data_IF_351360602034
#
_entry.id   IF_351360602034
#
_cell.length_a   1.000
_cell.length_b   1.000
_cell.length_c   1.000
_cell.angle_alpha   90.00
_cell.angle_beta   90.00
_cell.angle_gamma   90.00
#
_symmetry.space_group_name_H-M   'P 1'
#
loop_
_entity.id
_entity.type
_entity.pdbx_description
1 polymer ?
#
# COMPACT_ATOMS: atom_id res chain seq x y z
N UNK A 1 32.10 -0.20 -31.22
CA UNK A 1 31.23 1.04 -31.84
C UNK A 1 29.99 0.02 -30.91
N UNK A 2 29.82 -0.11 -29.99
CA UNK A 2 28.26 -0.69 -29.11
C UNK A 2 27.52 -0.20 -28.27
N UNK A 3 27.53 0.91 -27.69
CA UNK A 3 26.89 1.07 -26.64
C UNK A 3 25.77 2.07 -26.89
N UNK A 4 25.78 3.01 -28.08
CA UNK A 4 24.71 3.72 -28.58
C UNK A 4 23.34 3.62 -28.72
N UNK A 5 22.88 2.00 -29.24
CA UNK A 5 21.42 1.56 -29.23
C UNK A 5 20.48 1.22 -28.53
N UNK A 6 21.27 0.53 -27.63
CA UNK A 6 20.25 -0.13 -25.99
C UNK A 6 20.22 1.37 -25.64
N UNK A 7 20.75 2.28 -25.17
CA UNK A 7 20.49 2.98 -24.03
C UNK A 7 19.34 4.32 -25.01
N UNK A 8 18.88 4.43 -26.18
CA UNK A 8 17.97 4.84 -27.25
C UNK A 8 16.79 4.04 -26.77
N UNK A 9 16.86 2.83 -27.49
CA UNK A 9 15.87 1.87 -27.15
C UNK A 9 15.36 1.84 -25.79
N UNK A 10 15.80 1.54 -24.49
CA UNK A 10 15.62 1.87 -22.79
C UNK A 10 15.06 3.40 -22.67
N UNK A 11 15.68 4.12 -22.80
CA UNK A 11 14.95 5.31 -23.03
C UNK A 11 13.42 5.53 -23.94
N UNK A 12 13.52 5.24 -24.77
CA UNK A 12 12.27 5.02 -25.46
C UNK A 12 11.12 4.49 -25.03
N UNK A 13 11.57 3.25 -24.52
CA UNK A 13 10.52 2.35 -23.41
C UNK A 13 9.98 3.20 -22.27
N UNK A 14 11.09 3.03 -21.50
CA UNK A 14 10.68 4.56 -20.86
C UNK A 14 10.21 5.36 -20.81
N UNK A 15 10.14 6.39 -21.82
CA UNK A 15 9.02 8.03 -22.12
C UNK A 15 7.92 7.15 -22.29
N UNK A 16 7.51 6.04 -23.32
CA UNK A 16 6.04 5.33 -23.43
C UNK A 16 6.01 4.80 -21.83
N UNK A 17 6.40 3.98 -21.22
CA UNK A 17 5.63 3.68 -20.05
C UNK A 17 5.34 4.82 -19.29
N UNK A 18 6.45 6.24 -19.38
CA UNK A 18 6.06 7.21 -17.94
C UNK A 18 4.63 8.52 -19.05
N UNK A 19 4.45 8.08 -20.12
CA UNK A 19 3.41 8.73 -21.00
C UNK A 19 2.06 7.88 -20.69
N UNK A 20 2.19 6.76 -20.84
CA UNK A 20 1.07 5.90 -20.72
C UNK A 20 0.68 5.91 -18.70
N UNK A 21 2.07 6.26 -18.24
CA UNK A 21 1.61 6.02 -16.79
C UNK A 21 0.77 7.43 -16.93
N UNK A 22 1.21 8.40 -16.79
CA UNK A 22 0.62 9.89 -16.91
C UNK A 22 -0.78 10.35 -17.19
N UNK A 23 -0.87 9.81 -18.59
CA UNK A 23 -2.53 9.81 -18.85
C UNK A 23 -3.71 8.29 -17.68
N UNK A 24 -3.14 7.76 -17.19
CA UNK A 24 -3.59 6.74 -16.29
C UNK A 24 -3.64 7.49 -15.10
N UNK A 25 -2.31 8.10 -14.67
CA UNK A 25 -2.51 9.29 -13.79
C UNK A 25 -3.90 10.13 -13.58
N UNK A 26 -3.94 10.86 -14.47
CA UNK A 26 -4.96 12.06 -14.65
C UNK A 26 -6.53 11.45 -14.44
N UNK A 27 -7.11 10.24 -15.04
CA UNK A 27 -7.87 9.52 -15.02
C UNK A 27 -8.59 9.30 -13.59
N UNK A 28 -7.47 8.32 -12.38
CA UNK A 28 -7.15 8.26 -11.38
C UNK A 28 -7.40 8.71 -11.01
N UNK A 29 -7.02 10.34 -11.18
CA UNK A 29 -6.60 11.49 -10.09
C UNK A 29 -8.32 12.30 -9.94
N UNK A 30 -8.76 12.18 -10.94
CA UNK A 30 -10.51 12.48 -11.25
C UNK A 30 -11.31 11.24 -10.09
N UNK A 31 -10.86 10.30 -10.25
CA UNK A 31 -12.06 9.27 -9.56
C UNK A 31 -11.94 9.23 -8.06
N UNK A 32 -9.68 8.80 -7.91
CA UNK A 32 -9.25 8.90 -6.63
C UNK A 32 -9.83 9.85 -5.53
N UNK A 33 -10.56 11.20 -6.09
CA UNK A 33 -11.07 12.25 -5.06
C UNK A 33 -11.72 11.82 -4.29
N UNK A 34 -12.71 11.14 -5.17
CA UNK A 34 -14.57 10.47 -4.20
C UNK A 34 -13.88 9.50 -2.90
N UNK A 35 -12.73 8.89 -3.42
CA UNK A 35 -12.90 7.41 -2.57
C UNK A 35 -11.56 7.93 -1.69
N UNK A 36 -10.56 9.02 -1.98
CA UNK A 36 -9.42 9.47 -1.10
C UNK A 36 -9.56 9.27 0.83
N UNK A 37 -10.97 9.82 0.86
CA UNK A 37 -10.99 9.66 2.68
C UNK A 37 -11.66 8.67 3.03
N UNK A 38 -12.13 8.04 2.13
CA UNK A 38 -12.16 6.44 2.19
C UNK A 38 -11.22 5.52 2.86
N UNK A 39 -10.51 5.73 1.92
CA UNK A 39 -9.03 4.87 1.54
C UNK A 39 -8.18 5.83 2.66
N UNK A 40 -8.11 6.76 3.04
CA UNK A 40 -7.38 7.20 4.02
C UNK A 40 -8.17 7.05 5.82
N UNK A 41 -9.16 6.78 5.66
CA UNK A 41 -9.87 6.07 7.07
C UNK A 41 -9.25 4.92 7.27
N UNK A 42 -9.20 3.91 5.91
CA UNK A 42 -8.33 2.65 6.26
C UNK A 42 -7.45 2.50 6.53
N UNK A 43 -6.79 2.99 5.42
CA UNK A 43 -5.08 3.47 6.05
C UNK A 43 -4.93 4.01 7.54
N UNK A 44 -5.23 4.58 7.71
CA UNK A 44 -5.15 4.82 9.61
C UNK A 44 -5.76 3.53 10.27
N UNK A 45 -6.67 3.27 10.06
CA UNK A 45 -7.42 2.55 11.07
C UNK A 45 -6.24 0.96 10.50
N UNK A 46 -5.91 0.80 9.69
CA UNK A 46 -4.63 -0.46 8.93
C UNK A 46 -3.28 0.22 9.85
N UNK A 47 -2.50 1.40 9.99
CA UNK A 47 -1.85 1.53 10.29
C UNK A 47 -1.70 1.38 12.32
N UNK A 48 -2.76 2.24 13.13
CA UNK A 48 -3.22 1.30 14.18
C UNK A 48 -2.94 0.11 14.46
N UNK A 49 -4.13 -0.67 14.11
CA UNK A 49 -3.86 -2.05 13.93
C UNK A 49 -2.53 -2.57 13.89
N UNK A 50 -1.46 -2.32 12.98
CA UNK A 50 -0.67 -2.70 12.77
C UNK A 50 0.62 -2.67 13.62
N UNK A 51 0.25 -1.16 14.55
CA UNK A 51 1.13 -0.92 15.91
C UNK A 51 0.82 -1.73 17.31
N UNK A 52 -0.73 -1.80 17.01
CA UNK A 52 -1.07 -2.73 18.14
C UNK A 52 -0.52 -4.33 18.43
N UNK A 53 -0.61 -4.70 16.83
CA UNK A 53 -0.52 -6.29 16.52
C UNK A 53 0.96 -6.38 17.06
N UNK A 54 2.22 -5.29 16.21
CA UNK A 54 3.46 -5.39 16.92
C UNK A 54 3.52 -5.35 18.17
N UNK A 55 3.16 -4.77 18.95
CA UNK A 55 3.29 -4.36 20.07
C UNK A 55 2.90 -5.53 21.33
N UNK A 56 1.53 -5.82 20.97
CA UNK A 56 0.76 -7.50 21.42
C UNK A 56 1.75 -8.70 21.19
N UNK A 57 2.31 -8.46 19.60
CA UNK A 57 3.17 -9.86 19.49
C UNK A 57 4.37 -9.94 20.03
N UNK A 58 5.22 -8.74 20.20
CA UNK A 58 6.36 -8.55 21.01
C UNK A 58 6.09 -9.03 22.34
N UNK A 59 5.05 -8.91 22.79
CA UNK A 59 4.90 -8.95 24.00
C UNK A 59 4.47 -10.61 24.19
N UNK A 60 3.74 -10.73 23.82
CA UNK A 60 2.96 -12.23 24.19
C UNK A 60 4.03 -13.38 23.57
N UNK A 61 5.26 -13.17 22.73
CA UNK A 61 6.18 -14.00 22.25
C UNK A 61 7.72 -14.08 23.16
N UNK A 62 6.88 -13.27 24.25
CA UNK A 62 8.98 -12.94 25.72
C UNK A 62 10.03 -12.29 24.85
N UNK A 63 9.68 -11.50 23.66
CA UNK A 63 10.77 -11.24 23.05
C UNK A 63 11.23 -10.64 23.97
N UNK A 64 12.96 -10.21 24.03
CA UNK A 64 13.64 -9.53 24.90
C UNK A 64 13.40 -8.26 24.74
N UNK A 65 14.13 -7.64 25.83
CA UNK A 65 14.12 -6.35 26.16
C UNK A 65 14.22 -5.27 25.01
N UNK A 66 15.35 -5.64 23.88
CA UNK A 66 16.17 -4.55 22.66
C UNK A 66 14.71 -5.03 21.67
N UNK A 67 14.12 -6.33 21.47
CA UNK A 67 13.26 -7.00 20.56
C UNK A 67 11.59 -5.62 21.03
N UNK A 68 11.38 -5.92 22.56
CA UNK A 68 10.34 -5.28 22.45
C UNK A 68 10.48 -3.74 22.39
N UNK A 69 11.70 -3.38 22.75
CA UNK A 69 11.93 -1.64 22.40
C UNK A 69 11.99 -1.44 21.02
N UNK A 70 12.31 -2.43 19.97
CA UNK A 70 12.49 -1.94 18.46
C UNK A 70 10.59 -1.98 17.83
N UNK A 71 9.89 -2.95 18.45
CA UNK A 71 8.93 -3.25 18.23
C UNK A 71 7.76 -2.13 18.41
N UNK A 72 8.23 -1.58 19.39
CA UNK A 72 7.91 -0.05 20.05
C UNK A 72 7.83 1.06 19.29
N UNK A 73 9.08 1.15 18.69
CA UNK A 73 9.96 1.93 17.76
C UNK A 73 8.99 1.85 16.30
N UNK A 74 8.84 1.09 15.63
CA UNK A 74 8.32 0.88 14.51
C UNK A 74 6.67 0.84 15.21
N UNK A 75 6.16 0.45 16.04
CA UNK A 75 4.73 0.87 16.55
C UNK A 75 4.29 2.50 16.54
N UNK A 76 5.25 3.28 17.11
CA UNK A 76 5.12 4.69 17.33
C UNK A 76 5.40 5.34 15.82
N UNK A 77 6.29 4.65 14.82
CA UNK A 77 6.48 5.27 13.42
C UNK A 77 4.68 4.81 12.66
N UNK A 78 4.25 3.81 12.91
CA UNK A 78 2.90 3.54 12.69
C UNK A 78 2.01 4.60 13.20
N UNK A 79 1.79 4.56 14.10
CA UNK A 79 1.20 5.89 15.01
C UNK A 79 1.25 7.20 14.30
N UNK A 80 3.05 7.40 14.36
CA UNK A 80 2.94 8.75 13.29
C UNK A 80 2.44 8.96 12.24
N UNK A 81 2.74 8.01 11.28
CA UNK A 81 2.21 8.02 10.04
C UNK A 81 0.93 8.10 9.91
N UNK A 82 -0.33 7.46 11.10
CA UNK A 82 -2.02 7.34 10.94
C UNK A 82 -1.95 8.48 11.18
N UNK A 83 -1.34 9.74 12.38
CA UNK A 83 -1.83 10.70 12.88
C UNK A 83 -1.62 12.13 11.56
N UNK A 84 0.27 11.40 10.87
CA UNK A 84 0.33 12.64 9.82
C UNK A 84 -0.93 12.14 8.55
N UNK A 85 -1.24 10.97 8.40
CA UNK A 85 -2.54 11.09 7.37
C UNK A 85 -3.35 11.18 7.66
N UNK A 86 -4.13 11.50 8.95
CA UNK A 86 -5.61 12.28 9.87
C UNK A 86 -5.46 13.10 9.22
N UNK A 87 -3.90 14.04 9.72
CA UNK A 87 -4.06 15.67 9.90
C UNK A 87 -4.00 16.53 8.29
N UNK A 88 -3.31 16.02 7.59
CA UNK A 88 -2.90 16.26 5.99
C UNK A 88 -4.35 15.70 5.14
N UNK A 89 -4.37 16.76 4.27
CA UNK A 89 -5.27 16.66 3.43
C UNK A 89 -4.45 16.33 2.28
N UNK A 90 -4.55 14.87 1.03
CA UNK A 90 -4.03 15.37 0.08
C UNK A 90 -3.28 16.31 -0.91
N UNK A 91 -4.60 17.49 -0.86
CA UNK A 91 -4.04 18.81 -1.91
C UNK A 91 -2.74 19.38 -1.57
N UNK A 92 -2.40 19.17 0.11
CA UNK A 92 -1.16 20.25 0.54
C UNK A 92 -0.21 18.89 0.03
N UNK A 93 -0.17 17.91 -0.30
CA UNK A 93 1.27 17.28 -0.40
C UNK A 93 1.89 17.45 -1.91
N UNK A 94 1.01 17.57 -2.94
CA UNK A 94 1.37 17.52 -4.54
C UNK A 94 2.80 18.52 -4.95
N UNK A 95 2.90 19.53 -3.80
CA UNK A 95 4.16 20.37 -4.42
C UNK A 95 5.39 20.08 -3.85
N UNK A 96 5.47 19.51 -3.20
CA UNK A 96 6.64 19.19 -2.07
C UNK A 96 7.33 17.86 -2.73
N UNK A 97 6.73 16.77 -3.26
CA UNK A 97 7.47 15.68 -4.19
C UNK A 97 8.82 16.17 -4.92
N UNK A 98 8.53 17.13 -5.49
CA UNK A 98 9.66 17.20 -6.38
C UNK A 98 10.87 18.08 -6.40
N UNK A 99 10.33 18.72 -5.06
CA UNK A 99 12.07 18.78 -4.47
C UNK A 99 12.22 17.86 -3.63
N UNK A 100 11.48 17.47 -2.80
CA UNK A 100 11.98 15.66 -2.32
C UNK A 100 13.04 14.75 -3.03
N UNK A 101 12.29 14.95 -4.11
CA UNK A 101 13.38 13.68 -5.51
C UNK A 101 14.57 14.25 -5.80
N UNK A 102 14.63 15.44 -5.74
CA UNK A 102 16.23 16.13 -5.92
C UNK A 102 17.63 15.94 -5.16
N UNK A 103 16.51 16.07 -3.67
CA UNK A 103 17.26 16.34 -2.15
C UNK A 103 18.19 15.03 -1.97
N UNK A 104 17.49 14.18 -1.98
CA UNK A 104 17.63 12.58 -1.75
C UNK A 104 16.99 11.56 -2.26
N UNK A 105 17.73 11.31 -3.43
CA UNK A 105 17.02 9.95 -4.45
C UNK A 105 16.93 8.70 -3.34
N UNK A 106 17.60 8.24 -2.54
CA UNK A 106 18.06 7.30 -1.94
C UNK A 106 16.38 7.30 -1.02
N UNK A 107 16.45 7.90 -0.57
CA UNK A 107 15.13 8.53 0.60
C UNK A 107 14.05 8.20 -0.30
N UNK A 108 13.89 8.57 -1.36
CA UNK A 108 12.48 8.22 -2.27
C UNK A 108 12.51 7.13 -3.11
N UNK A 109 13.42 6.32 -3.05
CA UNK A 109 13.52 4.95 -3.38
C UNK A 109 12.85 4.29 -2.40
N UNK A 110 13.43 3.77 -0.86
CA UNK A 110 12.56 3.58 0.39
C UNK A 110 11.26 4.25 0.41
N UNK A 111 10.90 4.89 0.15
CA UNK A 111 9.33 5.88 -0.07
C UNK A 111 8.40 5.22 -0.84
N UNK A 112 8.91 4.80 -2.01
CA UNK A 112 8.23 4.52 -3.55
C UNK A 112 7.88 3.08 -3.24
N UNK A 113 8.86 2.19 -2.28
CA UNK A 113 8.86 0.77 -2.31
C UNK A 113 7.97 0.13 -0.95
N UNK A 114 7.95 1.18 0.29
CA UNK A 114 7.10 1.09 1.02
C UNK A 114 5.52 1.23 0.37
N UNK A 115 5.71 2.27 -0.48
CA UNK A 115 3.77 2.84 -1.29
C UNK A 115 3.41 1.42 -1.91
N UNK A 116 4.67 1.02 -2.60
CA UNK A 116 3.90 -0.25 -3.89
C UNK A 116 3.70 -1.58 -3.05
N UNK A 117 4.51 -1.52 -1.83
CA UNK A 117 4.05 -3.15 -1.02
C UNK A 117 2.68 -2.23 -0.34
N UNK A 118 2.33 -1.54 0.40
CA UNK A 118 0.98 -1.07 0.82
C UNK A 118 0.25 -1.31 -0.19
N UNK A 119 0.49 -0.54 -1.16
CA UNK A 119 -0.85 -0.62 -2.29
C UNK A 119 -0.94 -2.13 -2.97
N UNK A 120 0.43 -3.07 -3.10
CA UNK A 120 0.02 -4.39 -3.67
C UNK A 120 -0.44 -5.03 -1.98
N UNK A 121 -0.56 -4.80 -1.03
CA UNK A 121 -1.17 -5.22 0.41
C UNK A 121 -3.22 -4.97 0.11
N UNK A 122 -3.23 -3.62 -0.32
CA UNK A 122 -4.61 -3.67 0.16
C UNK A 122 -5.48 -4.56 -1.35
N UNK A 123 -4.73 -3.87 -2.43
CA UNK A 123 -5.17 -4.91 -3.70
C UNK A 123 -5.02 -6.06 -3.53
N UNK A 124 -4.57 -6.98 -3.18
CA UNK A 124 -4.42 -8.37 -2.94
C UNK A 124 -5.73 -9.10 -1.73
N UNK A 125 -6.24 -7.50 -0.92
CA UNK A 125 -7.16 -8.37 -0.36
C UNK A 125 -8.62 -8.70 -0.52
N UNK A 126 -9.18 -8.79 -1.85
CA UNK A 126 -10.23 -9.28 -2.77
C UNK A 126 -10.27 -10.46 -3.77
N UNK A 127 -9.48 -11.58 -3.86
CA UNK A 127 -9.50 -12.48 -3.80
C UNK A 127 -10.03 -14.07 -3.27
N UNK A 128 -10.98 -13.82 -2.91
CA UNK A 128 -11.38 -14.76 -1.58
C UNK A 128 -13.16 -15.16 -1.25
N UNK A 129 -14.02 -15.12 -2.17
CA UNK A 129 -15.51 -15.63 -1.60
C UNK A 129 -15.86 -16.53 -2.87
N UNK A 130 -15.15 -17.63 -3.52
CA UNK A 130 -15.90 -18.85 -4.12
C UNK A 130 -16.94 -19.23 -2.69
N UNK A 131 -18.34 -18.47 -3.23
CA UNK A 131 -19.49 -19.15 -2.62
C UNK A 131 -19.68 -20.40 -2.77
N UNK A 132 -19.23 -21.82 -2.43
CA UNK A 132 -19.62 -23.30 -2.48
C UNK A 132 -21.07 -22.97 -1.72
N UNK A 133 -21.93 -22.82 -2.68
CA UNK A 133 -23.23 -23.11 -2.84
C UNK A 133 -23.80 -24.34 -2.79
N UNK A 134 -23.50 -24.87 -1.27
CA UNK A 134 -23.83 -26.19 -1.00
C UNK A 134 -25.48 -26.63 -1.87
N UNK A 135 -25.54 -27.33 -2.57
CA UNK A 135 -26.75 -28.66 -2.87
C UNK A 135 -27.27 -29.01 -2.40
N UNK A 136 -28.25 -28.62 -0.75
CA UNK A 136 -28.73 -29.53 -0.23
C UNK A 136 -30.37 -29.53 -0.67
N UNK A 137 -30.93 -30.30 -1.48
CA UNK A 137 -31.95 -31.03 -1.22
C UNK A 137 -32.30 -31.98 -2.39
N UNK A 138 -31.95 -33.42 -2.87
CA UNK A 138 -33.47 -33.77 -3.07
C UNK A 138 -33.16 -35.58 -2.97
N UNK A 139 -33.39 -35.94 -2.06
CA UNK A 139 -33.05 -37.63 -1.61
C UNK A 139 -34.48 -37.79 -1.49
N UNK A 140 -35.26 -38.33 -2.53
CA UNK A 140 -36.85 -38.90 -2.25
C UNK A 140 -36.45 -40.37 -1.62
N UNK A 141 -37.09 -40.26 -0.36
CA UNK A 141 -37.66 -41.61 0.53
C UNK A 141 -37.74 -42.94 -0.07
N UNK A 142 -37.50 -44.03 -0.16
CA UNK A 142 -38.38 -45.08 0.08
C UNK A 142 -39.92 -44.94 0.09
N UNK A 143 -40.79 -45.91 -0.80
CA UNK A 143 -41.77 -45.79 -0.16
C UNK A 143 -42.02 -47.31 -1.12
N UNK A 144 -42.75 -48.14 -0.30
CA UNK A 144 -43.18 -49.65 -0.45
C UNK A 144 -41.86 -50.56 -0.34
#
# INVERSE_FOLDING_TARGET
MFGNGKQKELRYRAEEIASEAAEGLDDLRRNARAGAEDVKKQAVNLLHQAADSIRREARQRGASKDMRQSADDVARGLEKAAHYLRRHSFEDMGEDVTKSVRRNPWRMMLFVFIAGVVLGLILRGDSGRVEYRVIRNNYPGKQA
#
